data_IF_425983438697
#
_entry.id   IF_425983438697
#
_cell.length_a   1.000
_cell.length_b   1.000
_cell.length_c   1.000
_cell.angle_alpha   90.00
_cell.angle_beta   90.00
_cell.angle_gamma   90.00
#
_symmetry.space_group_name_H-M   'P 1'
#
loop_
_entity.id
_entity.type
_entity.pdbx_description
1 polymer ?
#
# COMPACT_ATOMS: atom_id res chain seq x y z
N UNK A 1 42.98 -14.84 -27.04
CA UNK A 1 43.09 -14.28 -25.74
C UNK A 1 41.63 -13.45 -25.91
N UNK A 2 40.73 -13.88 -25.17
CA UNK A 2 39.12 -13.61 -25.39
C UNK A 2 39.11 -12.78 -23.72
N UNK A 3 38.72 -11.91 -23.84
CA UNK A 3 38.10 -10.92 -22.64
C UNK A 3 37.04 -10.98 -22.53
N UNK A 4 36.74 -12.14 -21.53
CA UNK A 4 34.88 -12.39 -20.70
C UNK A 4 34.83 -10.81 -20.50
N UNK A 5 34.18 -9.89 -20.01
CA UNK A 5 33.95 -8.92 -19.52
C UNK A 5 32.55 -9.47 -18.77
N UNK A 6 33.05 -9.76 -17.60
CA UNK A 6 31.57 -10.30 -16.56
C UNK A 6 30.91 -9.29 -16.18
N UNK A 7 29.85 -9.36 -16.51
CA UNK A 7 28.37 -9.14 -16.21
C UNK A 7 28.47 -9.06 -14.85
N UNK A 8 28.49 -8.07 -13.68
CA UNK A 8 28.09 -8.29 -12.53
C UNK A 8 27.01 -7.51 -12.48
N UNK A 9 25.87 -9.03 -12.24
CA UNK A 9 24.23 -8.06 -11.90
C UNK A 9 24.20 -7.24 -10.72
N UNK A 10 23.69 -5.81 -10.67
CA UNK A 10 23.44 -5.31 -10.07
C UNK A 10 22.10 -5.81 -9.43
N UNK A 11 22.57 -6.02 -7.78
CA UNK A 11 21.30 -6.81 -7.27
C UNK A 11 20.40 -5.09 -6.88
N UNK A 12 18.90 -6.22 -7.28
CA UNK A 12 17.79 -4.90 -7.13
C UNK A 12 17.97 -4.30 -5.82
N UNK A 13 18.33 -3.00 -5.47
CA UNK A 13 18.33 -2.05 -4.33
C UNK A 13 16.91 -2.65 -3.80
N UNK A 14 16.16 -2.95 -2.75
CA UNK A 14 15.15 -3.48 -2.55
C UNK A 14 14.42 -2.50 -2.11
N UNK A 15 13.25 -2.35 -3.34
CA UNK A 15 12.19 -1.40 -3.56
C UNK A 15 11.61 -1.92 -2.53
N UNK A 16 10.56 -1.04 -1.72
CA UNK A 16 9.88 -1.76 -0.73
C UNK A 16 8.47 -1.92 -1.56
N UNK A 17 8.17 -1.81 -2.55
CA UNK A 17 7.38 -2.20 -3.55
C UNK A 17 6.86 -3.72 -3.16
N UNK A 18 8.11 -4.71 -4.33
CA UNK A 18 8.34 -5.63 -3.93
C UNK A 18 8.14 -6.50 -2.50
N UNK A 19 8.95 -5.46 -1.28
CA UNK A 19 8.90 -6.48 -0.43
C UNK A 19 7.16 -6.30 0.32
N UNK A 20 6.54 -5.14 0.22
CA UNK A 20 5.20 -4.98 0.54
C UNK A 20 4.34 -6.19 -0.35
N UNK A 21 4.37 -6.50 -1.13
CA UNK A 21 4.16 -7.44 -2.38
C UNK A 21 3.94 -9.37 -1.70
N UNK A 22 5.49 -9.06 -1.24
CA UNK A 22 5.94 -10.32 -0.59
C UNK A 22 4.83 -10.28 0.78
N UNK A 23 4.92 -9.51 1.08
CA UNK A 23 4.02 -9.86 2.49
C UNK A 23 2.79 -9.86 2.58
N UNK A 24 2.79 -9.07 1.44
CA UNK A 24 0.95 -8.99 0.89
C UNK A 24 0.31 -10.88 0.44
N UNK A 25 1.18 -11.27 -0.20
CA UNK A 25 1.02 -13.30 -0.41
C UNK A 25 1.84 -13.94 0.55
N UNK A 26 2.09 -13.71 1.53
CA UNK A 26 2.58 -14.67 2.35
C UNK A 26 1.38 -14.50 3.51
N UNK A 27 0.53 -13.26 3.48
CA UNK A 27 -0.89 -13.25 4.31
C UNK A 27 -1.66 -13.97 4.02
N UNK A 28 -1.74 -14.11 2.51
CA UNK A 28 -2.51 -15.39 1.51
C UNK A 28 -2.30 -16.48 2.01
N UNK A 29 -1.20 -16.77 1.90
CA UNK A 29 -1.14 -18.31 2.16
C UNK A 29 -1.35 -18.55 3.40
N UNK A 30 -0.76 -17.83 4.29
CA UNK A 30 -1.49 -18.18 5.97
C UNK A 30 -2.57 -18.24 6.31
N UNK A 31 -3.71 -17.10 5.12
CA UNK A 31 -5.22 -17.18 5.41
C UNK A 31 -5.87 -18.65 5.23
N UNK A 32 -4.96 -19.40 4.07
CA UNK A 32 -5.89 -20.09 3.35
C UNK A 32 -5.45 -21.28 3.90
N UNK A 33 -4.05 -21.50 4.75
CA UNK A 33 -3.60 -22.47 6.03
C UNK A 33 -4.77 -22.41 7.02
N UNK A 34 -5.23 -21.36 7.43
CA UNK A 34 -6.23 -21.20 8.22
C UNK A 34 -7.20 -22.10 8.35
N UNK A 35 -8.09 -21.62 6.64
CA UNK A 35 -8.91 -22.00 6.45
C UNK A 35 -9.12 -23.33 6.06
N UNK A 36 -7.72 -24.29 6.04
CA UNK A 36 -7.94 -25.81 5.54
C UNK A 36 -8.07 -26.48 6.87
N UNK A 37 -7.39 -26.12 7.92
CA UNK A 37 -7.36 -27.02 8.61
C UNK A 37 -8.97 -27.14 9.05
N UNK A 38 -9.14 -28.74 9.69
CA UNK A 38 -10.11 -29.84 9.90
C UNK A 38 -11.08 -30.37 8.69
N UNK A 39 -10.26 -29.97 7.48
CA UNK A 39 -11.24 -30.50 6.32
C UNK A 39 -10.40 -31.80 5.61
N UNK A 40 -8.66 -32.21 6.36
CA UNK A 40 -8.62 -33.76 6.22
C UNK A 40 -8.69 -34.51 7.73
N UNK A 41 -9.29 -35.72 7.74
CA UNK A 41 -9.39 -36.58 8.35
C UNK A 41 -7.73 -36.48 9.68
N UNK A 42 -7.45 -36.18 10.24
CA UNK A 42 -6.66 -36.20 11.30
C UNK A 42 -6.67 -36.21 12.75
N UNK A 43 -5.82 -36.73 13.74
CA UNK A 43 -6.06 -36.55 14.89
C UNK A 43 -6.28 -35.19 15.33
N UNK A 44 -6.56 -34.68 16.33
CA UNK A 44 -7.13 -33.79 17.49
C UNK A 44 -5.31 -33.04 17.67
N UNK A 45 -4.19 -34.26 17.88
CA UNK A 45 -3.18 -33.20 18.42
C UNK A 45 -2.69 -32.79 17.20
N UNK A 46 -2.87 -33.35 15.82
CA UNK A 46 -2.14 -33.09 14.60
C UNK A 46 -2.82 -31.56 13.89
N UNK A 47 -4.57 -30.93 14.19
CA UNK A 47 -4.86 -30.42 14.08
C UNK A 47 -4.69 -28.97 15.27
N UNK A 48 -4.28 -29.30 16.37
CA UNK A 48 -2.99 -28.50 17.34
C UNK A 48 -2.02 -27.71 17.00
N UNK A 49 -1.30 -28.97 16.50
CA UNK A 49 0.37 -28.30 16.50
C UNK A 49 0.21 -27.09 14.71
N UNK A 50 -0.84 -28.07 14.34
CA UNK A 50 -0.91 -27.20 12.54
C UNK A 50 -1.15 -25.95 12.84
N UNK A 51 -2.18 -26.03 13.89
CA UNK A 51 -2.69 -24.49 14.33
C UNK A 51 -1.57 -23.57 14.82
N UNK A 52 -0.97 -24.30 15.71
CA UNK A 52 0.46 -23.22 16.83
C UNK A 52 1.37 -22.96 15.87
N UNK A 53 1.18 -23.93 14.53
CA UNK A 53 2.66 -23.67 14.03
C UNK A 53 2.46 -22.55 12.84
N UNK A 54 0.86 -22.45 11.93
CA UNK A 54 0.77 -21.64 11.46
C UNK A 54 0.38 -20.25 12.29
N UNK A 55 -0.11 -19.87 13.32
CA UNK A 55 -0.41 -19.05 14.33
C UNK A 55 1.54 -18.45 14.43
N UNK A 56 2.16 -19.11 14.80
CA UNK A 56 3.60 -18.67 15.35
C UNK A 56 3.88 -17.70 13.60
N UNK A 57 3.76 -18.81 12.76
CA UNK A 57 4.04 -17.57 11.27
C UNK A 57 3.06 -16.71 11.21
N UNK A 58 2.25 -16.12 11.38
CA UNK A 58 1.24 -14.97 11.55
C UNK A 58 2.00 -14.18 12.37
N UNK A 59 2.04 -14.34 13.54
CA UNK A 59 3.57 -13.46 14.56
C UNK A 59 4.34 -13.08 14.31
N UNK A 60 5.01 -14.03 13.35
CA UNK A 60 6.01 -13.62 12.65
C UNK A 60 6.01 -12.94 11.51
N UNK A 61 4.82 -12.76 10.81
CA UNK A 61 5.12 -11.58 9.92
C UNK A 61 4.48 -10.66 10.19
N UNK A 62 3.32 -10.67 11.35
CA UNK A 62 2.98 -9.69 11.84
C UNK A 62 3.97 -8.65 12.44
N UNK A 63 5.06 -9.06 12.75
CA UNK A 63 6.21 -8.47 13.23
C UNK A 63 7.20 -7.95 12.26
N UNK A 64 7.40 -8.64 10.95
CA UNK A 64 7.85 -8.24 9.92
C UNK A 64 7.17 -6.84 9.26
N UNK A 65 6.10 -7.23 9.22
CA UNK A 65 5.23 -6.20 8.94
C UNK A 65 5.32 -4.67 9.79
N UNK A 66 4.92 -4.79 11.37
CA UNK A 66 5.65 -3.57 12.24
C UNK A 66 6.74 -3.05 11.39
N UNK A 67 8.10 -3.86 11.52
CA UNK A 67 9.01 -3.41 11.20
C UNK A 67 9.01 -2.57 9.73
N UNK A 68 8.64 -3.25 8.73
CA UNK A 68 8.71 -2.46 7.35
C UNK A 68 7.58 -0.99 7.59
N UNK A 69 6.36 -1.23 8.18
CA UNK A 69 5.64 -0.38 8.51
C UNK A 69 6.39 1.21 8.95
N UNK A 70 7.20 1.05 9.75
CA UNK A 70 7.81 1.86 10.70
C UNK A 70 9.33 2.36 9.50
N UNK A 71 9.71 1.83 8.87
CA UNK A 71 10.69 2.21 7.71
C UNK A 71 9.48 3.19 6.46
N UNK A 72 8.60 2.03 6.20
CA UNK A 72 7.89 2.78 4.59
C UNK A 72 6.78 3.95 5.25
N UNK A 73 6.90 4.27 6.75
CA UNK A 73 6.16 5.13 6.85
C UNK A 73 6.69 7.07 6.76
N UNK A 74 7.77 7.37 7.22
CA UNK A 74 8.09 8.65 7.25
C UNK A 74 8.54 8.68 5.34
N UNK A 75 8.86 7.78 4.65
CA UNK A 75 8.73 7.65 3.47
C UNK A 75 7.97 7.89 2.31
N UNK A 76 6.67 7.38 2.91
CA UNK A 76 5.22 8.05 2.17
C UNK A 76 5.02 9.32 2.79
N UNK A 77 5.25 9.32 4.14
CA UNK A 77 4.74 11.34 4.47
C UNK A 77 5.62 11.94 3.23
N UNK A 78 7.14 11.47 3.58
CA UNK A 78 8.04 12.51 2.46
C UNK A 78 7.35 12.18 1.16
N UNK A 79 6.80 11.15 0.24
CA UNK A 79 6.98 11.32 -0.58
C UNK A 79 4.98 12.02 -0.81
N UNK A 80 4.42 12.37 0.05
CA UNK A 80 3.64 13.25 0.38
C UNK A 80 3.59 14.99 -0.02
N UNK A 81 4.68 14.73 0.91
CA UNK A 81 4.94 16.51 1.02
C UNK A 81 5.61 16.94 -0.55
N UNK A 82 6.63 15.90 -1.14
CA UNK A 82 7.57 16.13 -2.16
C UNK A 82 6.70 16.51 -3.50
N UNK A 83 5.76 15.52 -3.74
CA UNK A 83 4.57 15.27 -4.86
C UNK A 83 3.62 16.87 -4.83
N UNK A 84 3.11 17.02 -3.28
CA UNK A 84 2.48 18.29 -3.26
C UNK A 84 3.45 19.27 -4.18
N UNK A 85 4.18 19.44 -3.45
CA UNK A 85 5.23 20.81 -4.46
C UNK A 85 5.64 20.35 -5.70
N UNK A 86 5.58 19.08 -5.67
CA UNK A 86 5.78 18.89 -7.57
C UNK A 86 4.64 19.22 -8.31
N UNK A 87 3.36 19.17 -8.03
CA UNK A 87 2.11 18.89 -8.54
C UNK A 87 1.96 20.43 -8.68
N UNK A 88 2.22 21.58 -7.77
CA UNK A 88 2.56 23.10 -7.89
C UNK A 88 3.29 23.45 -9.11
N UNK A 89 4.57 23.32 -8.87
CA UNK A 89 5.72 23.00 -9.89
C UNK A 89 5.24 22.83 -11.18
N UNK A 90 4.94 21.97 -11.22
CA UNK A 90 4.48 21.11 -12.71
C UNK A 90 3.42 22.17 -13.43
N UNK A 91 2.16 22.34 -12.76
CA UNK A 91 0.74 22.82 -13.28
C UNK A 91 1.78 24.67 -13.29
N UNK A 92 2.23 25.02 -12.75
CA UNK A 92 2.94 26.48 -13.21
C UNK A 92 3.75 26.72 -14.40
N UNK A 93 4.63 25.10 -14.32
CA UNK A 93 5.19 25.31 -15.45
C UNK A 93 4.73 24.90 -16.68
N UNK A 94 3.78 24.45 -16.74
CA UNK A 94 2.57 23.94 -17.83
C UNK A 94 1.73 25.13 -18.31
N UNK A 95 1.19 26.14 -17.49
CA UNK A 95 0.74 27.62 -17.41
C UNK A 95 2.08 28.34 -18.08
N UNK A 96 3.13 28.59 -17.68
CA UNK A 96 4.03 29.28 -18.64
C UNK A 96 4.29 28.94 -20.31
N UNK A 97 4.61 27.38 -20.25
CA UNK A 97 5.09 26.63 -21.43
C UNK A 97 3.79 26.89 -22.37
N UNK A 98 2.56 26.97 -21.90
CA UNK A 98 1.50 27.03 -22.53
C UNK A 98 1.26 28.51 -23.32
N UNK A 99 2.02 29.35 -22.47
CA UNK A 99 1.75 30.56 -23.02
C UNK A 99 3.02 31.55 -23.68
N UNK A 100 3.71 30.37 -23.80
CA UNK A 100 5.53 30.70 -25.03
C UNK A 100 4.84 30.70 -25.90
N UNK A 101 5.82 31.40 -27.16
CA UNK A 101 5.85 31.20 -28.52
C UNK A 101 6.67 29.78 -29.19
N UNK A 102 6.90 28.87 -28.20
CA UNK A 102 8.22 28.37 -28.76
C UNK A 102 7.87 27.15 -29.45
N UNK A 103 9.21 26.62 -30.52
CA UNK A 103 8.89 25.74 -31.04
C UNK A 103 8.88 24.24 -30.85
N UNK A 104 9.37 24.07 -29.10
CA UNK A 104 9.38 22.72 -28.77
C UNK A 104 8.28 22.45 -27.45
N UNK A 105 7.10 23.24 -27.55
CA UNK A 105 6.43 23.37 -26.20
C UNK A 105 5.79 22.14 -26.13
N UNK A 106 5.60 20.95 -27.38
CA UNK A 106 4.45 19.49 -27.03
C UNK A 106 5.56 18.80 -26.64
N UNK A 107 6.96 18.78 -27.17
CA UNK A 107 7.58 17.64 -26.26
C UNK A 107 8.04 18.20 -24.61
N UNK A 108 8.03 19.09 -24.32
CA UNK A 108 8.48 19.51 -23.00
C UNK A 108 6.65 19.41 -21.93
N UNK A 109 6.14 19.52 -22.49
CA UNK A 109 4.52 19.32 -22.10
C UNK A 109 4.63 17.93 -22.02
N UNK A 110 4.52 17.10 -22.78
CA UNK A 110 5.19 15.28 -22.94
C UNK A 110 5.98 15.04 -21.94
N UNK A 111 7.18 15.62 -21.70
CA UNK A 111 8.08 15.44 -20.91
C UNK A 111 7.59 15.43 -18.74
N UNK A 112 6.93 16.91 -18.75
CA UNK A 112 6.51 17.28 -17.85
C UNK A 112 5.17 15.99 -17.30
N UNK A 113 4.44 15.58 -18.06
CA UNK A 113 3.37 15.20 -17.81
C UNK A 113 3.72 13.56 -17.72
N UNK A 114 4.34 13.14 -18.32
CA UNK A 114 5.41 11.85 -17.96
C UNK A 114 5.54 12.14 -16.56
N UNK A 115 6.52 13.02 -16.33
CA UNK A 115 6.90 12.87 -14.99
C UNK A 115 6.13 13.10 -13.48
N UNK A 116 4.75 13.96 -13.66
CA UNK A 116 3.79 13.66 -13.19
C UNK A 116 3.27 12.24 -13.02
N UNK A 117 2.95 11.68 -14.26
CA UNK A 117 2.54 10.39 -14.52
C UNK A 117 3.17 8.98 -13.48
N UNK A 118 4.20 9.51 -13.55
CA UNK A 118 5.47 8.15 -12.70
C UNK A 118 5.13 8.62 -11.51
N UNK A 119 5.05 9.97 -10.78
CA UNK A 119 4.84 10.37 -9.54
C UNK A 119 3.64 10.25 -8.71
N UNK A 120 2.74 9.91 -9.32
CA UNK A 120 1.24 9.22 -9.36
C UNK A 120 1.22 8.29 -9.05
N UNK A 121 1.56 7.58 -9.99
CA UNK A 121 1.60 5.95 -9.50
C UNK A 121 2.62 5.32 -8.73
N UNK A 122 3.27 5.83 -8.38
CA UNK A 122 4.12 5.57 -7.29
C UNK A 122 3.65 5.89 -6.19
N UNK A 123 2.62 6.77 -6.04
CA UNK A 123 1.98 7.38 -4.89
C UNK A 123 0.46 6.40 -4.56
N UNK A 124 -0.08 6.06 -5.56
CA UNK A 124 -0.80 5.22 -5.86
C UNK A 124 -0.67 3.64 -4.88
N UNK A 125 0.76 3.17 -6.08
CA UNK A 125 1.11 1.94 -5.33
C UNK A 125 1.20 1.65 -3.80
N UNK A 126 2.04 2.81 -3.24
CA UNK A 126 2.33 2.92 -1.73
C UNK A 126 0.86 2.57 -0.76
N UNK A 127 0.03 3.61 -1.35
CA UNK A 127 -1.45 3.86 -0.86
C UNK A 127 -1.95 1.97 -1.18
N UNK A 128 -2.12 1.75 -2.40
CA UNK A 128 -2.78 0.77 -2.45
C UNK A 128 -2.13 -0.61 -1.42
N UNK A 129 -0.45 -0.35 -1.79
CA UNK A 129 -0.25 -1.37 -1.09
C UNK A 129 -0.62 -1.69 0.57
N UNK A 130 -0.51 -0.36 1.39
CA UNK A 130 -0.84 -0.25 2.98
C UNK A 130 -1.78 -0.94 2.81
N UNK A 131 -3.03 -0.12 2.12
CA UNK A 131 -4.87 -0.48 2.56
C UNK A 131 -4.43 -2.15 2.13
N UNK A 132 -3.82 -2.59 0.98
CA UNK A 132 -4.30 -4.02 0.96
C UNK A 132 -3.68 -5.33 2.24
N UNK A 133 -2.71 -4.40 2.75
CA UNK A 133 -1.83 -5.23 3.96
C UNK A 133 -3.27 -5.00 5.38
N UNK A 134 -3.69 -3.95 5.14
CA UNK A 134 -4.77 -3.35 6.40
C UNK A 134 -5.98 -3.95 6.20
N UNK A 135 -6.59 -4.48 4.77
CA UNK A 135 -8.01 -5.43 4.40
C UNK A 135 -6.98 -6.89 4.38
N UNK A 136 -6.32 -7.30 4.44
CA UNK A 136 -5.77 -8.52 4.70
C UNK A 136 -5.68 -8.93 6.27
N UNK A 137 -5.21 -7.61 6.87
CA UNK A 137 -5.31 -8.44 8.24
C UNK A 137 -6.43 -8.36 8.80
N UNK A 138 -8.00 -7.63 8.35
CA UNK A 138 -8.91 -7.95 9.04
C UNK A 138 -9.85 -9.49 8.58
N UNK A 139 -9.28 -9.24 7.33
CA UNK A 139 -9.47 -11.14 6.81
C UNK A 139 -8.84 -11.99 7.83
N UNK A 140 -8.48 -12.23 8.53
CA UNK A 140 -7.65 -13.26 9.27
C UNK A 140 -8.65 -14.03 10.01
N UNK A 141 -8.95 -12.81 11.19
CA UNK A 141 -10.33 -13.46 11.36
C UNK A 141 -11.65 -14.09 10.91
N UNK A 142 -11.73 -13.97 9.98
CA UNK A 142 -12.78 -14.83 8.94
C UNK A 142 -12.11 -15.88 8.79
N UNK A 143 -11.29 -16.12 8.18
CA UNK A 143 -10.35 -17.51 7.95
C UNK A 143 -10.24 -18.00 8.92
N UNK A 144 -9.81 -17.77 10.41
CA UNK A 144 -10.07 -18.26 11.77
C UNK A 144 -11.39 -19.04 12.06
N UNK A 145 -12.26 -18.25 11.78
CA UNK A 145 -14.16 -18.82 11.94
C UNK A 145 -14.22 -20.05 10.83
N UNK A 146 -13.36 -19.73 9.72
CA UNK A 146 -14.17 -20.37 8.55
C UNK A 146 -13.33 -22.02 8.70
N UNK A 147 -12.61 -22.34 9.64
CA UNK A 147 -12.03 -24.21 9.66
C UNK A 147 -13.23 -24.86 10.22
N UNK A 148 -12.81 -26.22 10.60
CA UNK A 148 -13.94 -27.17 11.00
C UNK A 148 -13.75 -26.95 12.51
N UNK A 149 -13.53 -25.83 13.87
CA UNK A 149 -13.40 -25.65 14.50
C UNK A 149 -14.67 -26.50 15.36
N UNK A 150 -15.58 -26.84 14.88
CA UNK A 150 -16.69 -27.26 15.66
C UNK A 150 -16.83 -28.74 16.31
N UNK A 151 -15.89 -29.68 15.83
CA UNK A 151 -15.45 -31.13 15.73
C UNK A 151 -14.03 -30.58 17.15
N UNK A 152 -13.18 -29.86 17.25
CA UNK A 152 -12.36 -29.78 17.56
C UNK A 152 -12.39 -29.67 19.48
N UNK A 153 -11.52 -30.21 19.93
CA UNK A 153 -11.53 -29.95 21.14
C UNK A 153 -11.15 -28.73 21.67
N UNK A 154 -11.58 -28.59 23.23
CA UNK A 154 -11.77 -27.85 24.01
C UNK A 154 -10.63 -26.73 23.80
N UNK A 155 -9.66 -27.38 24.26
CA UNK A 155 -7.91 -26.75 24.03
C UNK A 155 -7.34 -25.72 23.02
N UNK A 156 -8.29 -26.14 21.79
CA UNK A 156 -8.36 -25.61 20.41
C UNK A 156 -9.33 -24.73 19.94
N UNK A 157 -10.48 -24.78 20.46
CA UNK A 157 -11.32 -23.91 20.69
C UNK A 157 -10.62 -22.86 21.64
N UNK A 158 -10.24 -22.94 22.60
CA UNK A 158 -9.74 -21.73 23.38
C UNK A 158 -8.62 -21.03 22.76
N UNK A 159 -7.81 -21.80 22.06
CA UNK A 159 -6.19 -20.82 21.28
C UNK A 159 -7.18 -20.14 20.14
N UNK A 160 -8.10 -20.79 19.30
CA UNK A 160 -8.45 -20.02 18.03
C UNK A 160 -9.44 -18.85 18.72
N UNK A 161 -10.03 -18.65 19.86
CA UNK A 161 -10.71 -17.53 20.56
C UNK A 161 -9.86 -16.16 20.93
N UNK A 162 -8.42 -17.01 21.87
CA UNK A 162 -7.35 -16.19 22.29
C UNK A 162 -6.77 -15.59 20.89
N UNK A 163 -6.56 -16.61 19.85
CA UNK A 163 -6.57 -15.92 18.47
C UNK A 163 -6.60 -14.63 17.86
N UNK A 164 -8.06 -14.60 18.12
CA UNK A 164 -9.51 -14.05 17.14
C UNK A 164 -9.66 -12.79 18.06
N UNK A 165 -9.29 -13.09 19.11
CA UNK A 165 -9.05 -11.80 20.20
C UNK A 165 -8.11 -11.15 20.07
N UNK A 166 -6.51 -11.49 19.99
CA UNK A 166 -5.30 -11.04 20.04
C UNK A 166 -5.43 -10.16 18.66
N UNK A 167 -6.02 -10.24 17.26
CA UNK A 167 -5.76 -10.41 16.12
C UNK A 167 -7.05 -8.87 16.04
N UNK A 168 -7.84 -8.98 16.66
CA UNK A 168 -8.90 -8.01 17.31
C UNK A 168 -8.09 -6.63 18.07
N UNK A 169 -7.32 -6.73 19.17
CA UNK A 169 -6.59 -6.21 19.86
C UNK A 169 -5.31 -5.73 19.76
N UNK A 170 -4.81 -6.43 18.54
CA UNK A 170 -4.04 -5.60 17.55
C UNK A 170 -4.54 -5.06 16.35
N UNK A 171 -4.81 -4.11 16.85
CA UNK A 171 -5.96 -2.68 15.98
C UNK A 171 -4.33 -1.97 15.84
N UNK A 172 -3.54 -2.74 15.37
CA UNK A 172 -2.40 -1.96 14.50
C UNK A 172 -3.32 -2.03 12.87
N UNK A 173 -4.09 -1.10 12.68
CA UNK A 173 -4.29 0.25 11.79
C UNK A 173 -3.00 0.75 11.50
N UNK A 174 -2.77 0.48 10.02
CA UNK A 174 -1.69 1.07 9.72
C UNK A 174 -1.79 2.49 9.63
N UNK A 175 -2.05 3.00 10.66
CA UNK A 175 -2.04 4.57 11.22
C UNK A 175 -0.90 5.82 10.68
N UNK A 176 -1.05 6.39 9.63
CA UNK A 176 0.12 7.50 9.24
C UNK A 176 0.05 8.41 10.10
N UNK A 177 -1.14 8.59 11.09
CA UNK A 177 -1.28 9.89 11.96
C UNK A 177 -2.35 9.05 13.23
N UNK A 178 -2.69 9.02 13.97
CA UNK A 178 -3.37 9.35 14.64
C UNK A 178 -5.38 9.66 14.55
N UNK A 179 -5.05 10.62 13.25
CA UNK A 179 -6.36 10.96 12.80
C UNK A 179 -6.50 10.60 10.97
N UNK A 180 -5.73 10.83 10.65
CA UNK A 180 -5.52 9.75 9.27
C UNK A 180 -5.14 8.42 8.96
N UNK A 181 -5.55 7.42 8.38
CA UNK A 181 -5.00 6.52 7.92
C UNK A 181 -4.14 7.08 6.36
N UNK A 182 -3.10 6.26 6.11
CA UNK A 182 -2.60 5.93 4.40
C UNK A 182 -3.46 5.16 3.97
N UNK A 183 -4.45 5.57 3.04
CA UNK A 183 -5.52 4.26 2.40
C UNK A 183 -5.92 4.91 1.28
N UNK A 184 -5.97 4.14 0.17
CA UNK A 184 -6.66 4.63 -1.32
C UNK A 184 -7.49 6.00 -1.07
N UNK A 185 -8.51 6.03 0.34
CA UNK A 185 -9.17 7.44 -0.07
C UNK A 185 -8.28 8.19 0.46
N UNK A 186 -7.44 8.42 0.78
CA UNK A 186 -6.20 9.65 0.89
C UNK A 186 -5.70 9.96 -0.41
N UNK A 187 -5.52 9.21 -0.86
CA UNK A 187 -4.77 9.35 -2.59
C UNK A 187 -6.39 10.23 -3.27
N UNK A 188 -7.44 9.20 -3.10
CA UNK A 188 -8.58 9.97 -3.89
C UNK A 188 -8.65 11.50 -3.20
N UNK A 189 -8.68 12.02 -2.06
CA UNK A 189 -8.72 12.84 -1.52
C UNK A 189 -8.13 13.97 -2.00
N UNK A 190 -6.67 13.36 -2.09
CA UNK A 190 -5.26 14.69 -2.46
C UNK A 190 -5.54 14.98 -4.25
N UNK A 191 -5.89 13.69 -4.86
CA UNK A 191 -6.26 14.14 -6.25
C UNK A 191 -7.39 15.17 -6.53
N UNK A 192 -8.85 14.67 -5.77
CA UNK A 192 -9.85 15.62 -5.62
C UNK A 192 -10.11 16.94 -5.18
N UNK A 193 -9.16 17.08 -3.99
CA UNK A 193 -8.37 18.92 -3.93
C UNK A 193 -7.51 19.52 -4.69
N UNK A 194 -6.86 18.54 -5.57
CA UNK A 194 -6.01 19.55 -6.83
C UNK A 194 -6.40 19.54 -7.65
N UNK A 195 -7.70 18.85 -7.94
CA UNK A 195 -8.84 19.46 -9.11
C UNK A 195 -9.35 20.43 -8.96
N UNK A 196 -10.09 20.82 -7.32
CA UNK A 196 -10.74 21.57 -6.80
C UNK A 196 -9.33 22.76 -7.24
N UNK A 197 -8.45 23.04 -6.85
CA UNK A 197 -7.88 24.21 -6.48
C UNK A 197 -7.58 24.30 -8.29
N UNK A 198 -7.44 23.40 -9.24
CA UNK A 198 -7.21 23.84 -10.32
C UNK A 198 -8.41 24.89 -10.59
N UNK A 199 -9.94 23.82 -10.85
CA UNK A 199 -10.66 24.75 -11.48
C UNK A 199 -11.04 25.94 -10.96
N UNK A 200 -10.77 26.17 -9.81
CA UNK A 200 -11.05 27.55 -9.10
C UNK A 200 -9.84 28.77 -9.52
N UNK A 201 -9.09 28.14 -10.13
CA UNK A 201 -8.00 28.98 -10.39
C UNK A 201 -7.97 29.07 -12.18
N UNK A 202 -7.91 28.42 -12.82
CA UNK A 202 -9.37 28.56 -14.49
C UNK A 202 -10.22 29.15 -14.23
N UNK A 203 -11.32 29.22 -13.21
CA UNK A 203 -12.29 29.93 -13.33
C UNK A 203 -12.12 31.69 -13.11
N UNK A 204 -11.80 31.92 -12.03
CA UNK A 204 -10.65 32.84 -11.84
C UNK A 204 -10.17 33.88 -12.95
N UNK A 205 -8.94 33.08 -13.67
CA UNK A 205 -8.38 33.44 -14.88
C UNK A 205 -9.21 33.86 -15.50
N UNK A 206 -10.36 33.29 -16.32
CA UNK A 206 -11.10 33.01 -16.95
C UNK A 206 -12.55 34.46 -16.62
N UNK A 207 -12.64 34.90 -15.59
CA UNK A 207 -13.69 35.76 -15.13
C UNK A 207 -12.84 37.40 -15.16
N UNK A 208 -11.50 37.32 -14.74
CA UNK A 208 -10.50 38.44 -15.12
C UNK A 208 -10.22 38.61 -16.16
N UNK A 209 -10.24 37.68 -17.46
CA UNK A 209 -10.10 38.52 -19.04
C UNK A 209 -11.19 38.95 -19.40
N UNK A 210 -12.30 38.48 -19.12
CA UNK A 210 -13.68 39.00 -19.75
C UNK A 210 -13.62 40.45 -19.26
N UNK A 211 -13.00 40.71 -18.02
CA UNK A 211 -13.24 42.61 -17.04
C UNK A 211 -12.77 43.10 -17.88
N UNK A 212 -11.41 42.85 -18.67
CA UNK A 212 -10.55 43.43 -19.40
C UNK A 212 -10.86 44.07 -20.85
N UNK A 213 -11.91 42.75 -21.47
CA UNK A 213 -12.34 43.54 -22.77
C UNK A 213 -13.35 44.60 -22.56
#
# INVERSE_FOLDING_TARGET
MVHISSTVPATPRPTFIPAGLVTISQQEVINRAFKSIGYEENSQSKYYEDFKSILGDQIQLNLKIKSYYSIVKPVILANVAMSSTSFIIVTYVLIVVSFSKESNQILTIIKLGSSAIFICGQFFLYCYLLDSMNLKKESVNFALYSCDWTKMDIKFKKLLLLTMRMNDANNFMIRASPRKVVNLQMFANVISMSYNIISVMLKSMNSNNQSTE
#
